data_IF_939463550641
#
_entry.id   IF_939463550641
#
_cell.length_a   1.000
_cell.length_b   1.000
_cell.length_c   1.000
_cell.angle_alpha   90.00
_cell.angle_beta   90.00
_cell.angle_gamma   90.00
#
_symmetry.space_group_name_H-M   'P 1'
#
loop_
_entity.id
_entity.type
_entity.pdbx_description
1 polymer ?
#
# COMPACT_ATOMS: atom_id res chain seq x y z
N UNK A 1 -20.63 3.32 -29.46
CA UNK A 1 -20.90 2.41 -28.37
C UNK A 1 -19.90 2.58 -27.38
N UNK A 2 -20.36 2.93 -25.95
CA UNK A 2 -19.67 3.34 -24.81
C UNK A 2 -18.57 2.39 -24.63
N UNK A 3 -17.14 3.25 -24.13
CA UNK A 3 -16.25 2.60 -23.91
C UNK A 3 -16.12 1.59 -22.52
N UNK A 4 -16.18 -0.05 -23.21
CA UNK A 4 -16.50 -0.65 -21.88
C UNK A 4 -15.11 -0.96 -21.27
N UNK A 5 -14.00 -0.69 -21.73
CA UNK A 5 -12.72 -0.45 -21.28
C UNK A 5 -12.66 -0.14 -19.94
N UNK A 6 -11.78 -1.27 -18.81
CA UNK A 6 -12.15 -0.85 -17.25
C UNK A 6 -10.78 -0.21 -17.06
N UNK A 7 -11.21 1.43 -17.25
CA UNK A 7 -9.43 2.15 -17.04
C UNK A 7 -8.76 2.10 -15.79
N UNK A 8 -9.63 2.00 -14.69
CA UNK A 8 -8.39 1.88 -13.17
C UNK A 8 -7.91 0.55 -13.69
N UNK A 9 -8.47 -0.70 -14.04
CA UNK A 9 -7.69 -1.83 -14.42
C UNK A 9 -6.81 -1.94 -15.01
N UNK A 10 -7.28 -1.55 -16.28
CA UNK A 10 -5.92 -1.37 -17.52
C UNK A 10 -4.85 -0.46 -16.75
N UNK A 11 -5.14 0.74 -16.29
CA UNK A 11 -3.95 1.79 -15.82
C UNK A 11 -2.95 1.03 -14.39
N UNK A 12 -3.81 0.11 -14.05
CA UNK A 12 -2.63 -0.25 -13.03
C UNK A 12 -2.05 -1.55 -12.98
N UNK A 13 -2.66 -2.12 -14.32
CA UNK A 13 -1.83 -3.29 -15.19
C UNK A 13 -0.68 -2.26 -16.17
N UNK A 14 -0.99 -1.35 -16.55
CA UNK A 14 -0.31 -0.67 -17.12
C UNK A 14 0.83 0.11 -16.32
N UNK A 15 0.85 0.44 -15.10
CA UNK A 15 2.02 0.92 -14.17
C UNK A 15 2.98 -0.07 -13.39
N UNK A 16 2.23 -1.13 -13.48
CA UNK A 16 3.25 -2.00 -13.35
C UNK A 16 4.77 -2.00 -13.90
N UNK A 17 5.48 -2.43 -12.98
CA UNK A 17 7.45 -2.41 -13.75
C UNK A 17 7.73 -4.05 -13.44
N UNK A 18 8.32 -4.33 -14.71
CA UNK A 18 8.62 -5.59 -14.64
C UNK A 18 9.86 -5.68 -13.46
N UNK A 19 9.56 -7.02 -12.50
CA UNK A 19 10.23 -7.63 -11.78
C UNK A 19 10.13 -9.23 -11.80
N UNK A 20 11.67 -9.97 -12.18
CA UNK A 20 12.24 -11.09 -12.20
C UNK A 20 12.08 -11.28 -11.43
N UNK A 21 11.28 -12.68 -10.80
CA UNK A 21 11.35 -13.36 -9.59
C UNK A 21 11.80 -14.90 -9.54
N UNK A 22 11.99 -15.92 -8.95
CA UNK A 22 12.35 -17.07 -8.92
C UNK A 22 10.88 -17.64 -8.66
N UNK A 23 10.77 -17.14 -7.23
CA UNK A 23 9.20 -17.72 -6.57
C UNK A 23 8.16 -16.63 -6.45
N UNK A 24 6.90 -17.29 -5.91
CA UNK A 24 6.15 -16.09 -6.20
C UNK A 24 6.03 -15.84 -4.73
N UNK A 25 7.17 -16.20 -3.81
CA UNK A 25 7.58 -15.66 -2.50
C UNK A 25 8.35 -14.57 -2.57
N UNK A 26 9.48 -13.96 -3.28
CA UNK A 26 10.18 -13.05 -3.83
C UNK A 26 9.71 -11.33 -3.41
N UNK A 27 8.80 -11.52 -4.41
CA UNK A 27 7.53 -10.40 -4.32
C UNK A 27 6.61 -10.43 -3.30
N UNK A 28 6.25 -9.73 -2.47
CA UNK A 28 5.39 -9.77 -1.25
C UNK A 28 4.45 -8.79 -1.11
N UNK A 29 3.70 -9.43 -0.54
CA UNK A 29 2.27 -8.27 -0.60
C UNK A 29 2.10 -7.12 -1.39
N UNK A 30 2.26 -5.58 -0.92
CA UNK A 30 2.12 -4.47 -1.91
C UNK A 30 2.82 -4.52 -2.92
N UNK A 31 4.28 -4.95 -2.75
CA UNK A 31 5.20 -5.39 -3.85
C UNK A 31 4.73 -5.74 -5.19
N UNK A 32 3.42 -7.11 -5.24
CA UNK A 32 2.14 -7.23 -6.06
C UNK A 32 1.71 -5.66 -6.87
N UNK A 33 1.91 -4.73 -6.06
CA UNK A 33 0.67 -3.49 -6.72
C UNK A 33 1.54 -2.38 -7.94
N UNK A 34 2.96 -2.69 -7.36
CA UNK A 34 4.08 -1.68 -8.23
C UNK A 34 4.96 -2.92 -9.39
N UNK A 35 4.91 -4.54 -8.61
CA UNK A 35 5.50 -5.63 -9.89
C UNK A 35 4.68 -6.15 -10.74
N UNK A 36 5.10 -6.19 -11.96
CA UNK A 36 4.79 -7.03 -12.43
C UNK A 36 5.62 -8.59 -12.33
N UNK A 37 5.16 -9.80 -12.13
CA UNK A 37 6.16 -10.90 -11.97
C UNK A 37 5.73 -12.03 -12.03
N UNK A 38 6.19 -13.58 -12.44
CA UNK A 38 5.70 -14.11 -12.94
C UNK A 38 6.54 -15.75 -12.37
N UNK A 39 6.68 -16.15 -11.70
CA UNK A 39 7.49 -17.05 -10.37
C UNK A 39 8.15 -17.96 -12.00
N UNK A 40 9.83 -18.12 -12.06
CA UNK A 40 10.68 -18.92 -12.96
C UNK A 40 10.86 -17.65 -14.60
N UNK A 41 9.74 -16.89 -14.48
CA UNK A 41 10.14 -15.91 -15.92
C UNK A 41 11.36 -15.07 -15.38
N UNK A 42 12.78 -15.53 -15.52
CA UNK A 42 14.04 -14.93 -15.04
C UNK A 42 13.78 -14.12 -16.04
N UNK A 43 14.05 -14.35 -17.31
CA UNK A 43 14.31 -13.55 -18.67
C UNK A 43 13.41 -12.36 -18.56
N UNK A 44 14.19 -10.71 -18.98
CA UNK A 44 13.13 -9.43 -18.64
C UNK A 44 11.98 -9.88 -20.34
N UNK A 45 12.32 -10.36 -21.28
CA UNK A 45 11.64 -10.13 -22.35
C UNK A 45 10.72 -11.38 -22.43
N UNK A 46 10.71 -12.06 -21.59
CA UNK A 46 9.70 -13.29 -21.47
C UNK A 46 8.46 -12.77 -20.57
N UNK A 47 8.96 -11.81 -19.17
CA UNK A 47 8.19 -11.54 -18.35
C UNK A 47 7.28 -10.34 -19.02
N UNK A 48 8.05 -9.43 -20.04
CA UNK A 48 7.49 -8.22 -20.64
C UNK A 48 6.47 -8.70 -22.24
N UNK A 49 6.72 -10.07 -22.62
CA UNK A 49 5.67 -10.61 -23.31
C UNK A 49 4.69 -11.09 -22.22
N UNK A 50 4.84 -11.71 -21.34
CA UNK A 50 3.37 -11.96 -20.18
C UNK A 50 2.66 -10.80 -19.87
N UNK A 51 3.27 -9.61 -19.65
CA UNK A 51 2.72 -8.65 -19.14
C UNK A 51 1.96 -8.24 -20.15
N UNK A 52 2.24 -7.72 -21.34
CA UNK A 52 2.11 -7.25 -22.81
C UNK A 52 0.55 -7.90 -23.08
N UNK A 53 0.87 -9.22 -22.98
CA UNK A 53 -0.24 -10.46 -23.34
C UNK A 53 -1.44 -10.02 -21.97
N UNK A 54 -1.39 -9.74 -20.83
CA UNK A 54 -2.13 -9.25 -20.06
C UNK A 54 -2.85 -8.46 -20.30
N UNK A 55 -2.02 -7.20 -20.31
CA UNK A 55 -2.28 -5.82 -21.03
C UNK A 55 -3.53 -5.89 -22.23
N UNK A 56 -3.21 -6.60 -23.17
CA UNK A 56 -3.40 -6.43 -24.40
C UNK A 56 -5.22 -7.56 -24.42
N UNK A 57 -5.00 -8.44 -22.60
CA UNK A 57 -6.09 -9.30 -22.79
C UNK A 57 -7.49 -8.66 -22.04
N UNK A 58 -6.75 -7.53 -21.26
CA UNK A 58 -7.47 -6.54 -20.83
C UNK A 58 -7.87 -5.55 -21.55
N UNK A 59 -7.41 -4.77 -22.00
CA UNK A 59 -7.32 -3.80 -23.35
C UNK A 59 -8.51 -4.38 -24.31
N UNK A 60 -8.34 -5.19 -24.79
CA UNK A 60 -9.74 -5.84 -25.85
C UNK A 60 -10.14 -6.89 -25.17
N UNK A 61 -10.80 -7.36 -24.23
CA UNK A 61 -11.61 -7.79 -23.40
C UNK A 61 -11.34 -9.35 -24.17
N UNK A 62 -9.84 -9.74 -24.14
CA UNK A 62 -10.00 -11.12 -24.70
C UNK A 62 -10.83 -12.47 -23.56
N UNK A 63 -10.76 -13.46 -24.12
CA UNK A 63 -10.95 -14.58 -23.79
C UNK A 63 -9.68 -15.63 -23.06
N UNK A 64 -9.59 -16.05 -22.04
CA UNK A 64 -8.38 -17.41 -21.83
C UNK A 64 -8.01 -17.85 -22.70
N UNK A 65 -9.03 -18.32 -23.86
CA UNK A 65 -8.75 -19.34 -24.39
C UNK A 65 -7.90 -18.46 -25.92
N UNK A 66 -8.32 -17.38 -26.03
CA UNK A 66 -7.36 -16.42 -26.96
C UNK A 66 -6.24 -15.76 -26.60
N UNK A 67 -6.16 -15.41 -25.33
CA UNK A 67 -4.82 -15.05 -24.64
C UNK A 67 -3.56 -16.15 -24.48
N UNK A 68 -4.06 -17.66 -24.36
CA UNK A 68 -3.32 -18.68 -23.82
C UNK A 68 -3.01 -19.22 -25.79
N UNK A 69 -3.91 -18.89 -26.72
CA UNK A 69 -3.64 -19.22 -28.75
C UNK A 69 -2.43 -18.36 -28.54
N UNK A 70 -2.60 -16.81 -28.03
CA UNK A 70 -1.61 -15.92 -28.75
C UNK A 70 -0.13 -16.04 -28.18
N UNK A 71 -0.02 -16.31 -26.87
CA UNK A 71 1.18 -15.94 -25.92
C UNK A 71 1.72 -17.47 -25.58
N UNK A 72 1.18 -18.62 -25.81
CA UNK A 72 1.92 -19.63 -26.03
C UNK A 72 2.88 -20.06 -26.77
N UNK A 73 2.91 -19.89 -28.36
CA UNK A 73 3.85 -20.09 -29.27
C UNK A 73 5.30 -18.96 -29.28
N UNK A 74 4.92 -17.91 -28.68
CA UNK A 74 5.89 -16.90 -28.46
C UNK A 74 6.85 -17.86 -27.20
N UNK A 75 6.16 -17.82 -25.83
CA UNK A 75 6.91 -18.42 -24.66
C UNK A 75 7.62 -19.53 -25.35
N UNK A 76 6.96 -20.35 -26.67
CA UNK A 76 8.01 -21.74 -26.73
C UNK A 76 9.03 -21.76 -27.38
N UNK A 77 8.91 -20.64 -28.46
CA UNK A 77 9.99 -20.07 -29.00
C UNK A 77 11.28 -19.24 -28.14
N UNK A 78 10.87 -18.78 -27.42
CA UNK A 78 11.50 -18.11 -26.28
C UNK A 78 12.05 -19.33 -24.97
N UNK A 79 11.99 -20.81 -25.34
CA UNK A 79 12.60 -21.83 -24.80
C UNK A 79 11.55 -21.68 -23.14
N UNK A 80 10.36 -20.86 -22.58
CA UNK A 80 9.91 -20.99 -21.96
C UNK A 80 8.59 -21.57 -21.34
N UNK A 81 8.75 -23.18 -21.51
CA UNK A 81 7.48 -24.26 -21.37
C UNK A 81 8.74 -24.97 -21.09
N UNK A 82 7.19 -25.87 -20.26
CA UNK A 82 7.35 -27.43 -19.67
C UNK A 82 8.30 -27.32 -18.81
N UNK A 83 8.71 -28.77 -18.49
CA UNK A 83 9.65 -28.90 -17.28
C UNK A 83 10.86 -28.55 -17.54
N UNK A 84 11.97 -27.52 -17.47
CA UNK A 84 13.65 -27.36 -16.95
C UNK A 84 13.94 -27.36 -16.02
N UNK A 85 15.32 -27.53 -15.71
CA UNK A 85 16.30 -27.49 -14.76
C UNK A 85 16.31 -25.96 -14.65
N UNK A 86 16.53 -25.16 -13.46
CA UNK A 86 16.71 -23.95 -13.36
C UNK A 86 17.66 -23.83 -11.61
N UNK A 87 18.47 -23.00 -11.55
CA UNK A 87 18.84 -23.02 -10.19
C UNK A 87 18.33 -21.75 -9.59
N UNK A 88 18.08 -22.14 -8.56
CA UNK A 88 17.35 -20.87 -7.65
C UNK A 88 18.46 -20.23 -7.20
N UNK A 89 18.87 -18.74 -7.59
CA UNK A 89 19.42 -17.59 -7.52
C UNK A 89 20.17 -17.27 -5.67
N UNK A 90 18.56 -17.89 -5.13
CA UNK A 90 18.75 -17.68 -3.66
C UNK A 90 19.53 -18.19 -3.07
N UNK A 91 19.04 -19.47 -3.29
CA UNK A 91 19.82 -21.08 -2.59
C UNK A 91 20.77 -22.12 -3.29
N UNK A 92 21.09 -21.41 -4.21
CA UNK A 92 21.99 -22.20 -5.25
C UNK A 92 21.67 -23.18 -5.59
N UNK A 93 20.12 -23.97 -5.29
CA UNK A 93 20.13 -25.22 -5.88
C UNK A 93 19.44 -25.32 -7.58
N UNK A 94 19.65 -26.49 -7.74
CA UNK A 94 19.17 -26.72 -9.33
C UNK A 94 17.76 -27.39 -9.21
N UNK A 95 16.73 -27.28 -9.57
CA UNK A 95 15.42 -27.51 -9.29
C UNK A 95 14.74 -27.82 -10.83
N UNK A 96 14.21 -29.12 -10.86
CA UNK A 96 13.00 -29.51 -11.85
C UNK A 96 11.79 -28.35 -11.80
N UNK A 97 12.26 -27.17 -12.63
CA UNK A 97 10.95 -26.43 -12.71
C UNK A 97 10.17 -26.34 -13.92
N UNK A 98 8.95 -26.15 -13.50
CA UNK A 98 7.83 -26.28 -14.22
C UNK A 98 7.49 -24.67 -15.29
N UNK A 99 7.88 -24.44 -16.73
CA UNK A 99 7.91 -23.32 -17.07
C UNK A 99 6.11 -23.22 -17.42
N UNK A 100 6.20 -22.44 -18.73
CA UNK A 100 5.18 -23.06 -19.19
C UNK A 100 4.15 -23.87 -19.41
N UNK A 101 2.96 -23.55 -19.21
CA UNK A 101 1.79 -24.95 -19.50
C UNK A 101 0.75 -23.97 -19.51
N UNK A 102 -0.39 -24.79 -20.04
CA UNK A 102 -1.66 -24.50 -19.99
C UNK A 102 -2.36 -23.72 -18.85
N UNK A 103 -2.17 -24.75 -17.51
CA UNK A 103 -2.57 -24.56 -15.96
C UNK A 103 -2.26 -23.51 -15.73
N UNK A 104 -0.51 -23.00 -15.95
CA UNK A 104 0.21 -22.01 -15.36
C UNK A 104 -0.35 -20.56 -16.10
N UNK A 105 -0.26 -20.42 -17.50
CA UNK A 105 -1.17 -19.51 -18.22
C UNK A 105 -2.60 -18.76 -17.90
N UNK A 106 -3.17 -19.80 -17.12
CA UNK A 106 -4.16 -20.20 -16.71
C UNK A 106 -4.86 -19.13 -15.44
N UNK A 107 -3.62 -19.66 -14.56
CA UNK A 107 -3.24 -19.11 -13.45
C UNK A 107 -2.98 -17.65 -13.51
N UNK A 108 -1.68 -17.40 -14.30
CA UNK A 108 -1.18 -15.86 -14.77
C UNK A 108 -2.32 -14.68 -14.75
N UNK A 109 -3.38 -15.34 -16.17
CA UNK A 109 -4.60 -14.79 -16.69
C UNK A 109 -5.18 -14.35 -15.47
N UNK A 110 -5.34 -15.39 -15.06
CA UNK A 110 -6.41 -15.06 -13.67
C UNK A 110 -6.63 -14.09 -12.63
N UNK A 111 -4.92 -14.49 -11.94
CA UNK A 111 -4.35 -13.54 -10.87
C UNK A 111 -4.32 -12.38 -11.16
N UNK A 112 -3.60 -12.04 -12.38
CA UNK A 112 -3.16 -10.46 -13.04
C UNK A 112 -5.55 -9.96 -12.76
N UNK A 113 -5.67 -10.26 -14.03
CA UNK A 113 -7.40 -10.06 -14.68
C UNK A 113 -8.15 -9.63 -13.07
N UNK A 114 -7.91 -10.26 -12.30
CA UNK A 114 -8.86 -10.18 -11.04
C UNK A 114 -8.45 -9.26 -9.96
N UNK A 115 -7.17 -9.21 -9.51
CA UNK A 115 -6.29 -8.14 -8.84
C UNK A 115 -6.79 -7.16 -9.45
N UNK A 116 -6.15 -6.49 -10.84
CA UNK A 116 -6.70 -5.34 -11.62
C UNK A 116 -8.14 -4.85 -11.80
N UNK A 117 -9.28 -5.64 -11.53
CA UNK A 117 -10.35 -5.81 -11.23
C UNK A 117 -10.93 -5.31 -10.04
N UNK A 118 -10.42 -6.13 -8.91
CA UNK A 118 -10.92 -5.61 -7.22
C UNK A 118 -10.24 -4.38 -7.52
N UNK A 119 -8.49 -3.60 -7.91
CA UNK A 119 -8.35 -2.83 -7.61
C UNK A 119 -9.05 -1.88 -8.53
N UNK A 120 -9.61 -1.85 -9.35
CA UNK A 120 -10.27 -0.62 -10.14
C UNK A 120 -12.14 -0.37 -9.02
N UNK A 121 -12.61 -1.90 -8.73
CA UNK A 121 -13.36 -1.75 -7.82
C UNK A 121 -13.10 -0.97 -6.78
N UNK A 122 -12.19 -1.10 -6.10
CA UNK A 122 -11.75 -0.49 -4.67
C UNK A 122 -11.43 1.00 -5.25
N UNK A 123 -10.96 1.19 -6.33
CA UNK A 123 -10.63 3.08 -6.59
C UNK A 123 -12.32 3.44 -6.73
N UNK A 124 -13.34 2.56 -7.46
CA UNK A 124 -14.21 3.89 -7.59
C UNK A 124 -15.09 3.40 -6.34
N UNK A 125 -15.11 2.84 -5.48
CA UNK A 125 -15.77 2.44 -4.45
C UNK A 125 -15.39 3.63 -3.23
N UNK A 126 -13.93 3.53 -3.43
CA UNK A 126 -13.44 4.60 -2.05
C UNK A 126 -13.79 6.22 -2.79
N UNK A 127 -13.60 6.60 -4.29
CA UNK A 127 -14.08 7.92 -4.31
C UNK A 127 -15.52 8.04 -4.43
N UNK A 128 -16.26 7.44 -3.87
CA UNK A 128 -17.84 7.18 -3.87
C UNK A 128 -18.66 7.57 -2.31
N UNK A 129 -18.36 9.13 -2.15
CA UNK A 129 -19.19 9.13 -0.71
C UNK A 129 -20.42 8.79 -0.52
N UNK A 130 -21.19 8.53 -1.76
CA UNK A 130 -22.51 7.87 -1.38
C UNK A 130 -22.66 6.18 -0.85
N UNK A 131 -21.25 5.68 -1.27
CA UNK A 131 -21.38 4.30 -1.13
C UNK A 131 -20.50 3.89 0.91
N UNK A 132 -20.94 4.17 2.01
CA UNK A 132 -19.84 4.45 2.89
C UNK A 132 -19.38 3.03 3.66
N UNK A 133 -20.07 2.22 2.74
CA UNK A 133 -19.79 0.35 3.30
C UNK A 133 -18.97 0.03 2.22
N UNK A 134 -18.26 -1.21 2.15
CA UNK A 134 -18.35 -2.60 0.93
C UNK A 134 -18.67 -3.87 1.55
N UNK A 135 -19.95 -4.59 0.69
CA UNK A 135 -19.66 -5.93 1.17
C UNK A 135 -18.79 -6.73 0.49
N UNK A 136 -18.41 -8.12 1.08
CA UNK A 136 -17.76 -9.03 0.52
C UNK A 136 -18.91 -9.91 0.05
N UNK A 137 -18.34 -10.44 -1.80
CA UNK A 137 -19.33 -11.46 -2.20
C UNK A 137 -18.47 -12.54 -2.60
N UNK A 138 -19.16 -14.07 -2.59
CA UNK A 138 -18.68 -14.62 -3.55
C UNK A 138 -18.84 -14.71 -4.86
N UNK A 139 -17.65 -15.19 -5.67
CA UNK A 139 -18.08 -15.08 -6.76
C UNK A 139 -18.25 -16.67 -7.25
N UNK A 140 -18.41 -16.82 -8.53
CA UNK A 140 -19.11 -18.06 -9.54
C UNK A 140 -18.11 -19.45 -9.19
N UNK A 141 -17.91 -19.53 -8.37
CA UNK A 141 -16.95 -20.63 -8.04
C UNK A 141 -17.82 -21.69 -7.79
N UNK A 142 -17.65 -23.11 -8.57
CA UNK A 142 -18.43 -24.29 -8.02
C UNK A 142 -18.17 -24.76 -6.27
N UNK A 143 -16.78 -24.22 -6.23
CA UNK A 143 -16.53 -24.55 -4.55
C UNK A 143 -16.04 -23.56 -4.16
N UNK A 144 -16.35 -23.33 -3.06
CA UNK A 144 -15.59 -22.46 -2.32
C UNK A 144 -15.14 -22.41 -1.38
N UNK A 145 -14.49 -21.57 -0.64
CA UNK A 145 -13.26 -22.16 0.80
C UNK A 145 -14.40 -21.85 1.68
N UNK A 146 -14.51 -22.71 3.12
CA UNK A 146 -15.77 -22.41 3.96
C UNK A 146 -15.51 -21.05 4.96
N UNK A 147 -14.30 -20.48 4.79
CA UNK A 147 -13.98 -19.33 5.74
C UNK A 147 -14.43 -17.73 4.17
N UNK A 148 -14.54 -18.02 3.34
CA UNK A 148 -14.89 -17.33 1.79
C UNK A 148 -16.78 -16.97 2.11
N UNK A 149 -17.22 -18.59 2.30
CA UNK A 149 -18.57 -18.53 2.54
C UNK A 149 -18.89 -17.91 3.57
N UNK A 150 -18.32 -18.20 4.54
CA UNK A 150 -19.03 -17.62 6.44
C UNK A 150 -18.50 -15.73 5.98
N UNK A 151 -18.05 -15.21 5.03
CA UNK A 151 -17.69 -13.47 4.81
C UNK A 151 -18.81 -13.07 3.79
N UNK A 152 -19.90 -14.41 3.08
CA UNK A 152 -20.92 -13.64 1.78
C UNK A 152 -21.65 -13.17 2.72
N UNK A 153 -21.80 -11.61 2.23
CA UNK A 153 -23.09 -10.39 2.88
C UNK A 153 -22.49 -9.80 3.89
N UNK A 154 -20.72 -10.28 4.23
CA UNK A 154 -20.59 -8.90 5.28
C UNK A 154 -20.07 -7.84 4.81
N UNK A 155 -21.24 -6.56 5.10
CA UNK A 155 -20.98 -5.63 4.80
C UNK A 155 -20.36 -4.34 6.13
N UNK A 156 -19.21 -3.95 5.99
CA UNK A 156 -18.39 -3.53 6.71
C UNK A 156 -18.71 -1.82 6.48
N UNK A 157 -17.86 -0.22 6.83
CA UNK A 157 -17.32 0.55 6.23
C UNK A 157 -16.26 -0.15 5.54
N UNK A 158 -16.17 1.23 4.66
CA UNK A 158 -14.86 1.52 3.92
C UNK A 158 -13.82 1.41 4.61
N UNK A 159 -13.15 1.44 6.05
CA UNK A 159 -12.22 2.15 6.53
C UNK A 159 -11.76 0.84 7.75
N UNK A 160 -13.03 -0.32 7.60
CA UNK A 160 -13.11 -0.91 8.85
C UNK A 160 -11.44 -1.47 8.42
N UNK A 161 -10.76 -2.28 9.31
CA UNK A 161 -9.17 -3.04 9.66
C UNK A 161 -9.60 -4.56 8.91
N UNK A 162 -10.77 -4.96 8.40
CA UNK A 162 -11.15 -5.82 8.10
C UNK A 162 -10.57 -6.19 6.46
N UNK A 163 -10.52 -4.98 5.94
CA UNK A 163 -10.23 -5.01 4.57
C UNK A 163 -8.55 -5.31 4.09
N UNK A 164 -8.18 -5.03 5.46
CA UNK A 164 -6.59 -4.23 4.99
C UNK A 164 -5.94 -6.06 4.59
N UNK A 165 -6.25 -7.44 4.85
CA UNK A 165 -6.03 -8.65 4.73
C UNK A 165 -7.13 -8.94 3.94
N UNK A 166 -8.17 -8.98 3.81
CA UNK A 166 -9.57 -9.81 3.56
C UNK A 166 -10.16 -9.13 2.44
N UNK A 167 -9.40 -7.99 1.28
CA UNK A 167 -9.99 -7.54 0.46
C UNK A 167 -9.84 -8.35 -0.99
N UNK A 168 -10.54 -8.72 -1.49
CA UNK A 168 -10.41 -9.89 -2.64
C UNK A 168 -9.27 -9.55 -3.66
N UNK A 169 -8.87 -10.74 -4.50
CA UNK A 169 -9.11 -12.02 -4.12
C UNK A 169 -7.77 -12.30 -3.01
N UNK A 170 -8.65 -13.01 -2.02
CA UNK A 170 -7.71 -13.89 -1.11
C UNK A 170 -6.69 -14.96 -0.98
N UNK A 171 -6.55 -15.48 -2.64
CA UNK A 171 -5.74 -16.51 -2.86
C UNK A 171 -5.91 -16.66 -4.34
N UNK A 172 -5.24 -17.57 -4.59
CA UNK A 172 -5.52 -18.25 -6.00
C UNK A 172 -6.25 -18.94 -6.17
N UNK A 173 -7.22 -18.80 -7.89
CA UNK A 173 -8.58 -19.41 -7.85
C UNK A 173 -9.32 -18.75 -7.31
N UNK A 174 -9.38 -17.43 -6.33
CA UNK A 174 -10.35 -16.82 -5.87
C UNK A 174 -10.83 -15.93 -6.67
N UNK A 175 -12.71 -16.15 -6.77
CA UNK A 175 -13.35 -15.67 -7.40
C UNK A 175 -14.11 -14.35 -6.79
N UNK A 176 -14.18 -14.13 -5.63
CA UNK A 176 -14.79 -13.46 -4.72
C UNK A 176 -14.45 -11.76 -4.99
N UNK A 177 -15.19 -10.94 -4.45
CA UNK A 177 -15.34 -9.44 -5.04
C UNK A 177 -16.01 -8.51 -4.03
N UNK A 178 -15.68 -7.70 -3.72
CA UNK A 178 -16.24 -6.34 -2.77
C UNK A 178 -17.65 -5.58 -3.57
N UNK A 179 -18.46 -5.30 -3.17
CA UNK A 179 -19.45 -4.13 -3.40
C UNK A 179 -19.72 -3.28 -2.82
N UNK A 180 -19.71 -2.41 -3.76
CA UNK A 180 -20.39 -0.98 -2.77
C UNK A 180 -21.56 -0.31 -2.19
N UNK A 181 -22.07 -0.54 -0.97
CA UNK A 181 -23.27 -0.32 -0.66
C UNK A 181 -23.53 1.17 0.05
N UNK A 182 -24.83 1.37 -0.58
CA UNK A 182 -25.32 2.69 0.43
C UNK A 182 -26.26 2.53 1.56
N UNK A 183 -25.59 3.37 2.50
CA UNK A 183 -26.96 3.18 4.26
C UNK A 183 -28.11 2.88 3.52
N UNK A 184 -29.31 3.32 2.80
CA UNK A 184 -30.43 2.50 2.28
C UNK A 184 -30.67 1.51 2.06
N UNK A 185 -29.36 0.90 1.28
CA UNK A 185 -29.54 -0.06 1.00
C UNK A 185 -29.35 -1.80 2.29
N UNK A 186 -27.84 -1.10 2.41
CA UNK A 186 -27.56 -1.07 3.92
C UNK A 186 -28.57 -1.85 5.17
N UNK A 187 -29.60 -0.81 5.11
CA UNK A 187 -30.96 -1.31 5.99
C UNK A 187 -31.95 -2.18 5.26
N UNK A 188 -32.12 -1.79 4.05
CA UNK A 188 -32.72 -3.19 2.98
C UNK A 188 -32.00 -4.73 3.33
N UNK A 189 -30.98 -4.76 3.43
CA UNK A 189 -30.33 -6.27 3.49
C UNK A 189 -30.31 -6.78 5.11
N UNK A 190 -30.20 -5.53 5.88
CA UNK A 190 -30.38 -6.09 7.17
C UNK A 190 -31.70 -6.65 7.33
N UNK A 191 -32.64 -5.94 6.59
CA UNK A 191 -34.49 -6.29 6.95
C UNK A 191 -34.01 -7.71 6.23
N UNK A 192 -34.09 -7.88 4.84
CA UNK A 192 -34.60 -9.10 3.65
C UNK A 192 -33.63 -9.80 3.22
N UNK A 193 -32.01 -9.57 4.06
CA UNK A 193 -31.23 -10.62 3.26
C UNK A 193 -30.55 -10.06 2.36
N UNK A 194 -29.34 -10.72 2.00
CA UNK A 194 -28.37 -10.28 1.14
C UNK A 194 -28.85 -11.14 -0.02
N UNK A 195 -29.31 -11.05 -1.48
CA UNK A 195 -29.77 -11.72 -2.81
C UNK A 195 -28.63 -12.55 -2.86
N UNK A 196 -28.32 -13.81 -3.13
CA UNK A 196 -27.83 -14.37 -3.78
C UNK A 196 -28.09 -15.25 -5.29
N UNK A 197 -27.52 -14.95 -5.92
CA UNK A 197 -27.64 -15.57 -7.26
C UNK A 197 -27.87 -17.00 -7.63
N UNK A 198 -28.57 -17.88 -8.13
CA UNK A 198 -29.10 -18.78 -8.63
C UNK A 198 -27.69 -19.96 -9.11
N UNK A 199 -26.95 -20.71 -9.27
CA UNK A 199 -26.32 -21.75 -9.74
C UNK A 199 -26.67 -21.81 -10.88
N UNK A 200 -26.16 -21.92 -12.41
CA UNK A 200 -26.22 -22.54 -13.54
C UNK A 200 -27.20 -24.08 -13.25
N UNK A 201 -27.10 -24.42 -12.41
CA UNK A 201 -27.66 -25.92 -11.79
C UNK A 201 -29.32 -25.53 -11.03
N UNK A 202 -29.33 -24.46 -11.02
CA UNK A 202 -30.82 -23.92 -10.39
C UNK A 202 -30.40 -23.64 -8.33
N UNK A 203 -29.85 -24.34 -8.36
CA UNK A 203 -29.43 -24.07 -6.59
C UNK A 203 -29.05 -23.09 -5.99
N UNK A 204 -29.13 -22.99 -4.90
CA UNK A 204 -28.12 -22.01 -4.03
C UNK A 204 -28.59 -20.65 -3.60
N UNK A 205 -29.44 -19.95 -5.17
CA UNK A 205 -30.15 -18.87 -5.10
C UNK A 205 -31.34 -18.78 -3.33
N UNK A 206 -31.40 -17.39 -3.16
CA UNK A 206 -31.88 -17.05 -1.86
C UNK A 206 -31.75 -16.00 -1.41
N UNK A 207 -31.52 -15.47 0.02
CA UNK A 207 -31.02 -14.41 0.96
C UNK A 207 -30.11 -15.28 1.79
N UNK A 208 -29.23 -14.71 2.14
CA UNK A 208 -27.79 -14.79 3.01
C UNK A 208 -27.89 -13.50 4.32
N UNK A 209 -28.18 -13.66 5.44
CA UNK A 209 -27.81 -12.67 6.32
C UNK A 209 -26.85 -11.63 6.22
N UNK A 210 -27.46 -10.20 6.46
CA UNK A 210 -26.35 -9.18 5.91
C UNK A 210 -25.46 -9.25 7.58
N UNK A 211 -23.95 -9.45 7.74
CA UNK A 211 -23.46 -9.27 8.78
C UNK A 211 -22.76 -8.21 8.57
N UNK A 212 -22.98 -7.37 9.77
CA UNK A 212 -22.70 -5.63 10.00
C UNK A 212 -21.25 -5.74 11.28
N UNK A 213 -21.17 -6.71 11.69
CA UNK A 213 -20.04 -7.20 12.78
C UNK A 213 -18.73 -7.68 11.75
N UNK A 214 -17.49 -7.09 12.16
CA UNK A 214 -16.44 -7.59 11.32
C UNK A 214 -16.51 -8.71 12.59
N UNK A 215 -15.97 -10.27 11.53
CA UNK A 215 -16.11 -11.43 12.78
C UNK A 215 -14.03 -11.21 13.42
N UNK A 216 -14.20 -12.25 14.41
CA UNK A 216 -12.92 -12.27 15.05
C UNK A 216 -11.44 -12.85 13.99
N UNK A 217 -11.39 -12.19 13.52
CA UNK A 217 -9.75 -12.57 12.96
C UNK A 217 -8.96 -13.65 14.01
N UNK A 218 -9.13 -14.77 13.23
CA UNK A 218 -7.77 -16.54 13.49
C UNK A 218 -6.93 -15.80 12.62
N UNK A 219 -5.80 -16.11 13.33
CA UNK A 219 -4.27 -16.01 12.57
C UNK A 219 -3.41 -16.95 12.91
N UNK A 220 -2.98 -17.71 11.80
CA UNK A 220 -2.09 -18.66 11.29
C UNK A 220 -0.60 -17.82 11.28
N UNK A 221 0.73 -18.50 11.94
CA UNK A 221 1.84 -18.36 11.52
C UNK A 221 2.29 -18.81 9.98
N UNK A 222 3.12 -18.20 9.75
CA UNK A 222 3.42 -18.30 8.22
C UNK A 222 4.92 -17.87 8.37
N UNK A 223 6.21 -18.83 7.97
CA UNK A 223 7.38 -18.56 7.47
C UNK A 223 7.64 -18.38 6.08
N UNK A 224 7.81 -17.22 6.17
CA UNK A 224 8.51 -16.75 4.50
C UNK A 224 10.45 -17.05 4.32
N UNK A 225 10.59 -18.25 4.10
CA UNK A 225 11.92 -19.12 4.22
C UNK A 225 12.76 -18.26 3.24
N UNK A 226 12.27 -17.67 2.42
CA UNK A 226 13.21 -16.65 1.22
C UNK A 226 13.30 -15.18 1.74
N UNK A 227 12.73 -14.70 2.46
CA UNK A 227 12.80 -13.53 3.29
C UNK A 227 13.71 -13.86 4.88
N UNK A 228 13.32 -14.70 5.43
CA UNK A 228 13.53 -15.18 6.46
C UNK A 228 12.59 -14.62 7.47
N UNK A 229 11.34 -14.12 7.15
CA UNK A 229 10.27 -13.96 8.12
C UNK A 229 9.03 -14.40 8.39
N UNK A 230 8.96 -14.33 9.96
CA UNK A 230 7.34 -14.40 10.32
C UNK A 230 6.24 -14.00 10.00
N UNK A 231 5.57 -14.40 9.97
CA UNK A 231 4.20 -13.22 9.65
C UNK A 231 3.00 -13.82 10.27
N UNK A 232 2.14 -13.12 10.67
CA UNK A 232 1.03 -13.66 11.08
C UNK A 232 -0.47 -13.29 9.97
N UNK A 233 -0.53 -14.50 9.59
CA UNK A 233 -1.76 -14.61 8.63
C UNK A 233 -2.99 -14.97 8.98
N UNK A 234 -4.12 -14.05 8.51
CA UNK A 234 -5.86 -14.61 8.64
C UNK A 234 -5.92 -15.89 8.29
N UNK A 235 -6.48 -16.64 8.80
CA UNK A 235 -7.43 -18.15 8.33
C UNK A 235 -8.41 -17.37 7.06
N UNK A 236 -8.21 -18.50 5.84
CA UNK A 236 -8.69 -18.60 5.02
C UNK A 236 -8.43 -17.17 3.50
N UNK A 237 -7.53 -16.79 4.08
CA UNK A 237 -6.47 -15.85 3.53
C UNK A 237 -5.22 -16.49 3.39
N UNK A 238 -4.85 -16.60 2.09
CA UNK A 238 -3.17 -17.26 1.32
C UNK A 238 -2.40 -16.41 1.97
N UNK A 239 -0.99 -16.51 2.23
CA UNK A 239 -0.22 -15.78 2.69
C UNK A 239 0.18 -14.31 1.53
N UNK A 240 0.60 -15.11 0.12
CA UNK A 240 0.86 -14.11 -0.49
C UNK A 240 -0.13 -12.89 -0.79
N UNK A 241 -1.64 -13.16 -0.41
CA UNK A 241 -2.63 -12.03 -0.65
C UNK A 241 -2.97 -11.23 0.70
N UNK A 242 -2.02 -11.45 1.57
CA UNK A 242 -2.29 -10.88 2.86
C UNK A 242 -2.38 -9.82 3.13
N UNK A 243 -2.48 -8.94 2.25
CA UNK A 243 -2.94 -7.30 1.58
C UNK A 243 -4.37 -6.91 0.87
N UNK A 244 -4.09 -6.06 1.21
CA UNK A 244 -5.43 -5.28 0.58
C UNK A 244 -5.00 -4.45 -1.17
N UNK A 245 -5.45 -5.44 -1.56
CA UNK A 245 -4.89 -5.35 -3.41
C UNK A 245 -5.32 -3.71 -4.18
N UNK A 246 -6.45 -3.26 -3.49
CA UNK A 246 -7.11 -1.80 -3.84
C UNK A 246 -6.45 -1.16 -2.94
N UNK A 247 -5.68 -0.77 -1.71
CA UNK A 247 -5.30 -0.02 -1.39
C UNK A 247 -3.60 -0.39 -1.68
N UNK A 248 -3.15 0.29 -2.52
CA UNK A 248 -1.54 1.00 -2.65
C UNK A 248 -0.96 1.89 -1.50
N UNK A 249 -0.11 1.51 -0.55
CA UNK A 249 0.51 1.85 0.07
C UNK A 249 -0.06 1.39 2.01
N UNK A 250 -0.07 0.02 1.83
CA UNK A 250 -0.10 -0.52 3.42
C UNK A 250 0.29 0.27 4.95
N UNK A 251 1.56 0.41 4.26
CA UNK A 251 2.23 1.12 5.12
C UNK A 251 1.82 1.95 6.28
N UNK A 252 0.92 2.88 5.96
CA UNK A 252 0.21 3.89 7.05
C UNK A 252 -0.98 3.05 7.76
N UNK A 253 -1.43 2.20 7.47
CA UNK A 253 -2.38 1.53 8.32
C UNK A 253 -1.95 0.57 9.19
N UNK A 254 -0.75 -0.26 8.62
CA UNK A 254 0.09 -1.49 9.41
C UNK A 254 0.59 -0.25 10.48
N UNK A 255 1.49 0.70 10.16
CA UNK A 255 1.67 1.28 11.39
C UNK A 255 0.83 1.96 12.16
N UNK A 256 -0.52 2.50 11.84
CA UNK A 256 -1.30 2.92 12.83
C UNK A 256 -1.49 1.98 13.79
N UNK A 257 -2.25 0.99 13.37
CA UNK A 257 -2.46 -0.45 14.15
C UNK A 257 -1.24 -0.98 15.31
N UNK A 258 -0.04 -1.22 14.77
CA UNK A 258 1.18 -1.08 15.26
C UNK A 258 1.31 -0.31 16.61
N UNK A 259 1.24 0.83 16.21
CA UNK A 259 0.82 1.81 17.43
C UNK A 259 -0.11 2.03 18.33
N UNK A 260 -1.13 1.25 17.89
CA UNK A 260 -2.44 1.14 18.80
C UNK A 260 -1.67 0.46 19.74
N UNK A 261 -1.70 -1.17 18.96
CA UNK A 261 -1.42 -2.14 19.51
C UNK A 261 0.04 -1.97 20.73
N UNK A 262 0.53 -1.39 20.58
CA UNK A 262 2.09 -1.25 21.10
C UNK A 262 1.97 -0.18 22.18
N UNK A 263 0.94 1.04 22.31
CA UNK A 263 0.27 1.90 23.65
C UNK A 263 -0.63 0.90 24.21
N UNK A 264 -1.24 -0.02 23.60
CA UNK A 264 -2.17 -0.58 24.43
C UNK A 264 -1.15 -1.77 25.44
N UNK A 265 -0.09 -2.54 24.84
CA UNK A 265 0.02 -3.58 25.06
C UNK A 265 1.90 -3.34 26.06
N UNK A 266 2.15 -2.77 24.81
CA UNK A 266 3.99 -1.99 25.57
C UNK A 266 4.03 -0.66 25.47
N UNK A 267 3.41 -0.26 26.50
CA UNK A 267 3.53 1.59 26.51
C UNK A 267 5.06 1.90 26.85
N UNK A 268 5.78 1.54 27.69
CA UNK A 268 6.73 1.91 28.39
C UNK A 268 8.08 1.51 27.24
N UNK A 269 7.86 0.89 26.18
CA UNK A 269 8.62 0.21 25.30
C UNK A 269 8.16 0.58 23.73
N UNK A 270 7.01 1.82 23.91
CA UNK A 270 6.24 2.27 22.73
C UNK A 270 7.78 3.13 21.50
N UNK A 271 8.64 4.07 22.15
CA UNK A 271 9.22 4.59 21.35
C UNK A 271 10.59 3.31 20.69
N UNK A 272 11.21 2.80 21.31
CA UNK A 272 11.83 1.56 21.28
C UNK A 272 11.32 1.02 19.97
N UNK A 273 10.38 0.00 20.22
CA UNK A 273 9.72 -0.39 19.11
C UNK A 273 9.49 -0.08 17.86
N UNK A 274 8.68 1.35 18.00
CA UNK A 274 8.12 1.88 16.95
C UNK A 274 10.00 2.71 16.15
N UNK A 275 10.79 3.19 17.06
CA UNK A 275 11.90 3.26 16.70
C UNK A 275 12.84 2.00 15.70
N UNK A 276 11.98 1.03 16.58
CA UNK A 276 13.49 -0.05 15.57
C UNK A 276 12.78 -0.56 14.94
N UNK A 277 11.59 -0.46 14.40
CA UNK A 277 10.88 -0.92 13.21
C UNK A 277 10.80 -0.04 12.31
N UNK A 278 10.24 1.40 12.61
CA UNK A 278 10.58 1.64 11.30
C UNK A 278 12.41 1.70 10.74
N UNK A 279 13.27 1.85 12.00
CA UNK A 279 14.85 2.24 11.07
C UNK A 279 15.25 0.60 10.75
N UNK A 280 14.55 -0.48 10.58
CA UNK A 280 14.39 -1.96 9.85
C UNK A 280 14.88 -1.94 8.35
N UNK A 281 15.70 -2.34 8.24
CA UNK A 281 16.37 -2.39 6.73
C UNK A 281 15.04 -2.81 5.49
N UNK A 282 14.09 -3.05 5.59
CA UNK A 282 12.80 -3.38 4.56
C UNK A 282 12.50 -2.44 4.66
N UNK A 283 11.75 -1.46 5.80
CA UNK A 283 11.47 -0.36 5.73
C UNK A 283 11.89 0.90 5.09
N UNK A 284 13.59 1.02 5.61
CA UNK A 284 14.06 1.83 4.78
C UNK A 284 14.22 1.46 3.19
N UNK A 285 14.26 0.51 2.69
CA UNK A 285 14.54 -0.12 1.23
C UNK A 285 13.15 0.47 0.65
N UNK A 286 12.06 0.09 1.30
CA UNK A 286 10.33 0.52 1.18
C UNK A 286 10.49 1.91 0.71
N UNK A 287 10.76 2.86 2.02
CA UNK A 287 10.83 4.40 1.85
C UNK A 287 11.84 4.98 0.64
N UNK A 288 12.55 4.26 0.29
CA UNK A 288 13.52 4.21 -0.48
C UNK A 288 12.70 4.24 -2.06
N UNK A 289 12.14 3.18 -1.74
CA UNK A 289 11.38 2.94 -3.56
C UNK A 289 10.37 3.94 -3.45
N UNK A 290 9.81 4.29 -2.17
CA UNK A 290 9.18 5.22 -2.53
C UNK A 290 9.71 6.90 -3.01
N UNK A 291 10.46 7.20 -2.25
CA UNK A 291 11.36 8.25 -2.70
C UNK A 291 11.40 8.39 -4.30
N UNK A 292 12.21 7.40 -4.80
CA UNK A 292 12.59 7.20 -5.77
C UNK A 292 11.23 7.44 -6.98
N UNK A 293 10.54 6.77 -6.92
CA UNK A 293 9.31 6.79 -7.60
C UNK A 293 8.26 8.11 -7.54
N UNK A 294 8.26 8.77 -6.36
CA UNK A 294 8.57 9.96 -6.37
C UNK A 294 8.80 11.12 -6.93
N UNK A 295 10.40 11.11 -6.80
CA UNK A 295 11.22 11.65 -7.88
C UNK A 295 10.96 11.51 -9.14
N UNK A 296 10.96 10.46 -9.44
CA UNK A 296 10.27 9.75 -11.40
C UNK A 296 9.04 10.37 -11.46
N UNK A 297 7.80 10.96 -10.73
CA UNK A 297 7.04 11.07 -10.81
C UNK A 297 6.26 10.30 -11.38
N UNK A 298 6.27 8.29 -10.74
CA UNK A 298 5.83 7.15 -11.09
C UNK A 298 4.39 6.76 -10.39
N UNK A 299 4.48 7.74 -9.23
CA UNK A 299 3.01 8.04 -8.57
C UNK A 299 2.15 9.37 -8.59
N UNK A 300 0.79 8.63 -8.13
CA UNK A 300 -0.16 9.62 -7.64
C UNK A 300 0.40 10.88 -6.73
N UNK A 301 0.07 12.36 -6.80
CA UNK A 301 0.57 13.28 -6.36
C UNK A 301 0.28 12.90 -4.59
N UNK A 302 -0.77 12.21 -4.04
CA UNK A 302 -1.30 12.15 -2.84
C UNK A 302 -1.29 10.86 -2.42
N UNK A 303 -0.15 10.00 -3.06
CA UNK A 303 0.72 8.67 -2.43
C UNK A 303 1.68 8.93 -1.31
N UNK A 304 1.47 8.29 -0.57
CA UNK A 304 1.93 8.83 0.77
C UNK A 304 3.09 7.64 1.51
N UNK A 305 3.94 8.08 1.72
CA UNK A 305 4.78 6.72 3.19
C UNK A 305 4.68 6.90 4.44
N UNK A 306 4.59 6.51 5.43
CA UNK A 306 5.39 6.57 6.33
C UNK A 306 6.29 6.86 7.12
N UNK A 307 6.77 8.15 7.54
CA UNK A 307 8.30 8.58 7.61
C UNK A 307 8.96 8.76 8.84
N UNK A 308 7.94 8.84 9.83
CA UNK A 308 8.54 9.00 11.35
C UNK A 308 6.91 8.85 12.56
N UNK A 309 7.18 8.90 13.36
CA UNK A 309 6.19 8.69 14.42
C UNK A 309 6.45 9.95 15.70
N UNK A 310 5.36 10.07 16.10
CA UNK A 310 5.86 10.83 17.06
C UNK A 310 5.60 10.38 18.48
N UNK A 311 6.90 10.46 18.89
CA UNK A 311 6.97 9.47 20.38
C UNK A 311 6.15 10.04 21.66
N UNK A 312 6.25 9.15 22.57
CA UNK A 312 5.38 9.21 23.85
C UNK A 312 5.58 11.39 24.30
N UNK A 313 6.82 11.30 24.87
CA UNK A 313 7.42 12.96 25.03
C UNK A 313 6.67 14.09 24.24
N UNK A 314 7.17 14.06 23.14
CA UNK A 314 6.48 14.83 21.81
C UNK A 314 4.69 14.62 21.78
N UNK A 315 4.16 13.24 21.86
CA UNK A 315 2.34 13.53 22.21
C UNK A 315 2.10 13.71 23.26
N UNK A 316 2.47 13.38 24.57
CA UNK A 316 2.29 14.31 26.23
C UNK A 316 2.38 15.99 26.21
N UNK A 317 3.49 16.25 25.37
CA UNK A 317 3.45 17.82 24.87
C UNK A 317 2.38 18.32 24.44
N UNK A 318 2.20 17.69 23.26
CA UNK A 318 1.01 18.15 22.22
C UNK A 318 -0.38 18.09 22.78
N UNK A 319 -0.90 17.62 23.63
CA UNK A 319 -1.75 16.80 24.73
C UNK A 319 -2.04 18.15 25.65
N UNK A 320 -1.10 18.20 26.14
CA UNK A 320 -0.74 19.70 27.39
C UNK A 320 -1.08 20.93 26.58
N UNK A 321 -1.27 21.04 24.89
CA UNK A 321 -1.29 22.11 24.09
C UNK A 321 -2.87 22.09 23.81
N UNK A 322 -3.38 21.20 24.03
CA UNK A 322 -4.86 20.77 23.38
C UNK A 322 -4.65 20.19 22.53
N UNK A 323 -3.60 19.44 21.61
CA UNK A 323 -3.60 18.74 20.49
C UNK A 323 -3.63 17.46 20.87
N UNK A 324 -4.72 16.29 20.65
CA UNK A 324 -4.72 15.15 21.11
C UNK A 324 -4.53 14.04 19.66
N UNK A 325 -3.39 13.50 19.06
CA UNK A 325 -3.40 12.69 18.36
C UNK A 325 -4.12 11.22 18.51
N UNK A 326 -4.10 10.82 19.65
CA UNK A 326 -4.93 9.59 20.26
C UNK A 326 -3.77 8.59 19.66
N UNK A 327 -4.59 7.62 18.40
CA UNK A 327 -3.52 6.61 17.43
C UNK A 327 -2.60 7.05 16.49
N UNK A 328 -3.23 8.34 16.23
CA UNK A 328 -2.88 9.08 14.73
C UNK A 328 -1.50 9.67 15.03
N UNK A 329 -0.33 8.81 15.35
CA UNK A 329 0.95 9.49 15.49
C UNK A 329 1.43 9.12 14.58
N UNK A 330 1.35 8.32 13.54
CA UNK A 330 2.26 8.25 12.20
C UNK A 330 2.64 9.66 11.56
N UNK A 331 4.16 10.02 11.11
CA UNK A 331 4.33 10.98 10.59
C UNK A 331 4.03 10.40 8.67
N UNK A 332 3.48 11.44 7.84
CA UNK A 332 3.52 10.86 6.84
C UNK A 332 3.90 11.89 5.99
N UNK A 333 4.64 11.39 4.74
CA UNK A 333 5.52 12.24 3.29
C UNK A 333 4.38 11.85 2.60
N UNK A 334 3.62 12.57 1.43
CA UNK A 334 3.03 12.81 0.33
C UNK A 334 4.65 13.14 -0.64
N UNK A 335 4.29 12.09 -2.32
CA UNK A 335 4.66 12.25 -3.34
C UNK A 335 4.65 13.52 -3.74
N UNK A 336 3.48 14.59 -3.68
CA UNK A 336 3.58 15.51 -4.15
C UNK A 336 4.53 16.87 -3.38
N UNK A 337 5.11 16.76 -2.19
CA UNK A 337 5.86 17.70 -2.11
C UNK A 337 7.37 17.01 -2.00
N UNK A 338 7.81 15.78 -2.27
CA UNK A 338 9.14 15.59 -3.42
C UNK A 338 9.12 16.30 -4.70
N UNK A 339 8.11 16.26 -5.49
CA UNK A 339 7.88 16.41 -6.92
C UNK A 339 7.21 17.56 -7.49
N UNK A 340 6.35 18.42 -6.53
CA UNK A 340 5.86 19.27 -6.59
C UNK A 340 6.28 20.47 -7.36
N UNK A 341 5.97 21.26 -8.54
CA UNK A 341 6.71 22.27 -9.50
C UNK A 341 6.17 23.32 -8.44
N UNK A 342 5.21 23.63 -7.46
CA UNK A 342 4.56 24.38 -6.75
C UNK A 342 5.70 24.64 -5.65
N UNK A 343 6.38 23.72 -5.19
CA UNK A 343 7.27 23.34 -3.70
C UNK A 343 8.63 23.90 -4.15
N UNK A 344 8.79 22.80 -5.30
CA UNK A 344 10.33 22.41 -5.99
C UNK A 344 10.77 23.77 -6.44
N UNK A 345 9.65 24.29 -7.07
CA UNK A 345 10.61 26.06 -7.71
C UNK A 345 10.08 26.74 -6.93
N UNK A 346 9.50 26.81 -5.67
CA UNK A 346 9.69 27.75 -4.72
C UNK A 346 11.39 27.91 -3.94
N UNK A 347 11.40 26.32 -3.48
CA UNK A 347 13.09 26.50 -2.95
C UNK A 347 13.95 26.35 -3.96
N UNK A 348 13.77 25.89 -4.74
CA UNK A 348 15.33 26.02 -6.24
C UNK A 348 15.49 26.93 -5.92
N UNK A 349 14.32 27.90 -6.90
CA UNK A 349 14.52 29.69 -6.15
C UNK A 349 14.84 29.98 -5.02
N UNK A 350 14.54 29.72 -3.99
CA UNK A 350 15.39 30.10 -2.65
C UNK A 350 16.95 29.77 -2.41
N UNK A 351 17.27 28.71 -3.07
CA UNK A 351 18.59 28.01 -3.26
C UNK A 351 18.66 27.27 -1.94
N UNK A 352 17.44 26.64 -1.48
CA UNK A 352 17.43 25.73 -0.20
C UNK A 352 16.40 24.87 -0.61
N UNK A 353 16.51 24.32 -1.85
CA UNK A 353 16.02 22.47 -2.08
C UNK A 353 16.68 21.87 -1.30
N UNK A 354 16.05 20.81 -0.75
CA UNK A 354 16.80 19.32 -0.51
C UNK A 354 17.18 18.73 -2.05
N UNK A 355 18.23 18.63 -1.85
CA UNK A 355 18.85 16.96 -2.78
C UNK A 355 18.13 15.63 -2.69
N UNK A 356 18.45 15.12 -3.53
CA UNK A 356 17.80 13.54 -3.57
C UNK A 356 18.40 12.95 -2.09
N UNK A 357 19.40 12.87 -2.17
CA UNK A 357 20.16 12.22 -0.60
C UNK A 357 19.39 12.33 0.46
N UNK A 358 18.71 13.95 0.70
CA UNK A 358 18.44 14.58 1.63
C UNK A 358 16.84 13.84 2.18
N UNK A 359 15.85 13.65 1.36
CA UNK A 359 14.96 12.66 1.02
C UNK A 359 15.29 11.39 1.90
N UNK A 360 16.12 10.60 1.50
CA UNK A 360 16.40 9.06 1.75
C UNK A 360 17.21 9.18 3.34
N UNK A 361 17.46 10.48 3.83
CA UNK A 361 17.77 10.68 5.22
C UNK A 361 16.44 11.37 5.96
N UNK A 362 15.51 11.57 5.25
CA UNK A 362 14.53 12.26 6.00
C UNK A 362 14.00 11.12 7.33
N UNK A 363 13.83 10.07 7.42
CA UNK A 363 13.36 9.00 8.37
C UNK A 363 14.21 8.98 9.31
N UNK A 364 15.62 9.05 9.15
CA UNK A 364 16.58 9.17 10.02
C UNK A 364 16.17 10.22 10.94
N UNK A 365 16.56 11.35 10.08
CA UNK A 365 16.34 12.58 10.93
C UNK A 365 15.17 12.95 11.61
N UNK A 366 13.55 12.35 11.50
CA UNK A 366 12.29 12.71 11.95
C UNK A 366 12.80 11.70 13.57
N UNK A 367 13.09 10.69 13.34
CA UNK A 367 13.71 9.83 14.03
C UNK A 367 14.57 10.30 15.54
N UNK A 368 15.60 10.94 14.67
CA UNK A 368 16.61 11.44 16.02
C UNK A 368 16.54 12.89 16.18
N UNK A 369 16.03 13.65 15.09
CA UNK A 369 16.49 15.27 15.40
C UNK A 369 15.70 15.83 16.31
N UNK A 370 16.46 16.99 17.17
CA UNK A 370 15.49 17.72 18.23
C UNK A 370 14.70 18.32 17.46
N UNK A 371 13.37 18.53 18.03
CA UNK A 371 11.97 18.83 18.39
C UNK A 371 11.58 19.66 18.44
N UNK A 372 10.49 21.06 18.46
CA UNK A 372 11.14 22.30 18.72
C UNK A 372 9.24 22.66 17.98
N UNK A 373 8.58 23.49 18.83
CA UNK A 373 7.38 24.02 19.01
C UNK A 373 6.78 25.23 18.14
N UNK A 374 6.78 25.33 17.52
CA UNK A 374 6.37 26.55 16.47
C UNK A 374 4.69 27.86 16.32
N UNK A 375 4.04 26.86 17.87
CA UNK A 375 2.90 27.04 17.61
C UNK A 375 1.23 26.93 16.72
N UNK A 376 2.12 25.85 15.77
CA UNK A 376 0.87 25.39 14.88
C UNK A 376 1.23 24.19 14.52
N UNK A 377 2.79 23.84 14.28
CA UNK A 377 3.47 22.50 13.89
C UNK A 377 4.45 22.15 14.55
N UNK A 378 5.05 21.14 14.71
CA UNK A 378 6.39 20.45 15.13
C UNK A 378 7.47 21.15 13.97
N UNK A 379 8.75 21.56 14.56
CA UNK A 379 9.97 21.57 14.00
C UNK A 379 11.10 20.75 14.17
N UNK A 380 11.57 19.84 13.28
CA UNK A 380 12.88 18.95 13.57
C UNK A 380 13.92 19.73 12.76
N UNK A 381 14.75 19.75 13.33
CA UNK A 381 16.23 20.53 13.00
C UNK A 381 17.42 19.46 12.96
N UNK A 382 18.14 19.28 12.13
CA UNK A 382 19.47 18.32 12.13
C UNK A 382 20.26 18.90 11.58
N UNK A 383 21.42 18.99 12.45
CA UNK A 383 22.76 19.62 11.84
C UNK A 383 23.18 18.55 10.92
N UNK A 384 23.73 19.25 9.69
CA UNK A 384 24.34 18.81 8.54
C UNK A 384 25.65 19.33 7.98
N UNK A 385 25.95 20.47 9.20
CA UNK A 385 27.95 20.48 9.03
C UNK A 385 27.18 21.64 10.07
N UNK A 386 28.74 22.54 10.60
CA UNK A 386 28.55 23.63 11.26
C UNK A 386 27.57 24.89 10.93
N UNK A 387 27.70 25.21 9.42
CA UNK A 387 27.02 26.31 8.69
C UNK A 387 25.64 25.84 7.98
N UNK A 388 25.18 24.19 7.87
CA UNK A 388 24.12 24.13 7.43
C UNK A 388 23.41 22.91 8.39
N UNK A 389 21.79 23.12 8.29
CA UNK A 389 20.83 22.62 8.93
C UNK A 389 19.95 22.21 8.18
N UNK A 390 19.03 21.18 8.14
CA UNK A 390 18.10 20.68 7.16
C UNK A 390 16.66 21.21 8.71
N UNK A 391 15.54 21.64 7.97
CA UNK A 391 14.45 22.09 8.74
C UNK A 391 13.65 21.26 8.03
N UNK A 392 12.57 20.48 8.67
CA UNK A 392 11.70 19.63 8.72
C UNK A 392 10.55 20.13 9.45
N UNK A 393 8.99 20.84 8.78
CA UNK A 393 8.04 21.10 9.53
C UNK A 393 7.43 19.75 9.48
N UNK A 394 6.25 19.19 10.79
CA UNK A 394 5.66 18.64 10.29
C UNK A 394 4.09 19.29 11.48
N UNK A 395 2.96 19.48 10.17
CA UNK A 395 2.03 19.65 10.59
C UNK A 395 1.03 18.49 11.40
N UNK A 396 0.72 18.97 12.95
CA UNK A 396 0.27 17.79 13.97
C UNK A 396 -1.48 18.53 13.81
N UNK A 397 -1.77 19.33 12.78
CA UNK A 397 -3.81 19.98 12.63
C UNK A 397 -4.29 18.75 12.08
N UNK A 398 -4.70 17.95 12.84
CA UNK A 398 -6.12 17.05 12.27
C UNK A 398 -7.02 17.37 11.68
N UNK A 399 -7.26 19.01 12.21
CA UNK A 399 -8.55 19.12 10.97
C UNK A 399 -8.22 20.04 9.71
N UNK A 400 -6.90 19.88 9.06
CA UNK A 400 -6.73 20.77 7.88
C UNK A 400 -7.39 19.59 6.62
N UNK A 401 -8.05 19.91 6.03
CA UNK A 401 -8.91 19.97 4.86
C UNK A 401 -8.42 19.08 4.29
N UNK A 402 -9.55 18.22 3.08
CA UNK A 402 -9.54 17.55 2.07
C UNK A 402 -9.08 17.52 0.79
N UNK A 403 -8.62 16.99 0.44
CA UNK A 403 -8.81 16.85 -1.55
C UNK A 403 -9.05 15.34 -1.80
N UNK A 404 -10.24 15.07 -2.43
CA UNK A 404 -10.39 13.87 -3.71
C UNK A 404 -10.73 12.40 -2.82
N UNK A 405 -11.46 12.46 -1.58
CA UNK A 405 -12.34 11.22 -0.92
C UNK A 405 -11.47 10.44 0.07
N UNK A 406 -10.02 10.71 0.51
CA UNK A 406 -9.36 10.28 1.72
C UNK A 406 -8.99 11.43 2.77
N UNK A 407 -9.80 11.08 3.66
CA UNK A 407 -9.42 11.87 4.71
C UNK A 407 -8.55 11.10 5.91
N UNK A 408 -7.08 11.27 5.57
CA UNK A 408 -5.96 10.56 6.56
C UNK A 408 -5.82 12.04 7.45
N UNK A 409 -6.39 11.75 8.79
CA UNK A 409 -6.19 12.26 10.00
C UNK A 409 -4.77 12.26 10.30
N UNK A 410 -3.47 12.29 10.16
CA UNK A 410 -2.29 11.78 10.39
C UNK A 410 -1.31 13.20 10.64
N UNK A 411 -0.51 12.97 11.24
CA UNK A 411 0.44 14.16 10.94
C UNK A 411 1.23 13.85 9.83
N UNK A 412 1.57 15.30 8.96
CA UNK A 412 2.29 15.45 8.00
C UNK A 412 3.19 16.32 7.89
N UNK A 413 4.06 15.77 6.80
CA UNK A 413 5.45 17.10 6.37
C UNK A 413 4.56 17.58 5.71
N UNK A 414 5.20 19.29 6.65
CA UNK A 414 4.29 19.99 5.39
C UNK A 414 5.40 21.01 4.48
N UNK A 415 7.09 20.95 5.27
CA UNK A 415 7.81 21.39 4.34
C UNK A 415 9.34 20.90 4.80
N UNK A 416 10.23 21.16 3.85
CA UNK A 416 12.02 20.42 4.32
C UNK A 416 12.65 21.38 3.62
N UNK A 417 13.75 22.13 3.93
CA UNK A 417 14.59 22.99 3.32
C UNK A 417 15.58 22.74 4.25
N UNK A 418 16.97 23.53 3.26
CA UNK A 418 17.86 24.08 4.02
C UNK A 418 18.08 25.54 4.84
N UNK A 419 18.78 25.73 5.89
CA UNK A 419 19.01 26.50 6.64
C UNK A 419 20.36 26.73 6.63
N UNK A 420 21.08 27.80 5.34
CA UNK A 420 22.53 28.02 5.48
C UNK A 420 22.79 29.11 6.20
N UNK A 421 23.70 29.07 7.32
CA UNK A 421 24.32 30.02 8.36
C UNK A 421 25.52 30.75 7.98
N UNK A 422 26.02 30.69 6.59
CA UNK A 422 27.23 31.06 5.41
C UNK A 422 26.54 32.06 4.74
N UNK A 423 25.57 31.69 4.24
CA UNK A 423 25.02 32.98 3.06
C UNK A 423 24.90 34.32 3.80
N UNK A 424 25.42 35.09 3.06
CA UNK A 424 24.77 36.69 3.71
C UNK A 424 23.66 37.45 3.45
N UNK A 425 22.56 36.19 3.51
CA UNK A 425 21.39 36.51 3.61
C UNK A 425 20.62 36.60 4.80
N UNK A 426 20.28 37.19 5.87
CA UNK A 426 19.68 37.08 6.72
C UNK A 426 18.79 36.10 7.34
N UNK A 427 18.23 35.35 6.36
CA UNK A 427 16.95 34.43 6.50
C UNK A 427 17.38 33.29 6.65
N UNK A 428 18.43 32.71 6.78
CA UNK A 428 19.12 31.43 7.40
C UNK A 428 19.44 31.64 8.57
N UNK A 429 19.93 32.63 9.16
CA UNK A 429 19.97 33.16 10.20
C UNK A 429 19.07 33.42 11.34
N UNK A 430 18.33 34.60 10.87
CA UNK A 430 17.05 34.63 11.33
C UNK A 430 15.91 33.42 11.73
N UNK A 431 15.97 32.56 10.98
CA UNK A 431 15.11 31.65 11.30
C UNK A 431 15.75 30.68 11.91
N UNK A 432 16.92 30.12 11.40
CA UNK A 432 17.89 29.22 13.10
C UNK A 432 17.95 30.49 14.42
N UNK A 433 17.78 31.14 14.30
CA UNK A 433 17.84 32.45 15.50
C UNK A 433 16.41 31.95 16.14
N UNK A 434 15.55 32.42 15.33
CA UNK A 434 13.95 31.69 15.83
C UNK A 434 13.31 30.49 16.43
N UNK A 435 14.16 29.79 15.90
CA UNK A 435 13.78 28.17 16.00
C UNK A 435 14.78 28.06 17.51
N UNK A 436 15.90 28.91 17.71
CA UNK A 436 16.73 28.51 18.76
C UNK A 436 16.50 28.94 20.07
N UNK A 437 15.25 29.88 20.12
CA UNK A 437 14.58 30.39 20.98
C UNK A 437 12.87 29.82 20.99
N UNK A 438 12.56 28.89 20.76
CA UNK A 438 11.78 28.20 20.55
C UNK A 438 11.86 26.87 22.16
N UNK A 439 10.25 26.61 22.30
CA UNK A 439 10.30 25.91 23.18
C UNK A 439 10.91 24.12 22.76
N UNK A 440 11.97 24.24 23.17
CA UNK A 440 12.25 22.59 22.63
C UNK A 440 11.66 21.74 23.37
N UNK A 441 11.15 20.47 22.21
CA UNK A 441 10.58 19.19 23.51
C UNK A 441 11.51 17.96 23.38
N UNK A 442 12.10 17.72 22.74
CA UNK A 442 13.70 16.68 22.81
C UNK A 442 14.76 17.43 22.28
#
# INVERSE_FOLDING_TARGET
>A
MPDIIPNEALAYLKNKKLTPAFSYKDVWHEEHATAFTVAKAMQIDVLADLRTAVINAMEKGQSFESFKKNIKPVLQQKGWWGRKEMTDPLTGKTVNAQLGSDRRLKTIYRVNMRSAFQKGQYDRAMASDLHPYLMYRIGPSVRHRQDHQSWDGLILPKEDPFWDSHFPPNGFGCKCYTRAVTEARKKQYETNGVPTASRHDGTGGGNVPAKTEAPPIKYKTFFNERRGTVEQVPEGVDPAFNWNQGRTGRGVSVYENLVQKTREKAPEQFDLIMSSIMKNEVNKKSFYGFVEDALERKTDRQHTAPVGFIDAKTTDFLEKKGIKLGNHNIVILESSLVNGKKYTGRHTRMGNSPAKEDWYNLLDWLLDAPAFWDGKGLIYLTKLSDTRYMKIVVDVNLNTGSHRGVRLFLPKIDTMYILDLAEEGDRGINEFNRIAQMEKIR
#
